data_IF_158046108008
#
_entry.id   IF_158046108008
#
_cell.length_a   1.000
_cell.length_b   1.000
_cell.length_c   1.000
_cell.angle_alpha   90.00
_cell.angle_beta   90.00
_cell.angle_gamma   90.00
#
_symmetry.space_group_name_H-M   'P 1'
#
loop_
_entity.id
_entity.type
_entity.pdbx_description
1 polymer ?
#
# COMPACT_ATOMS: atom_id res chain seq x y z
N UNK A 1 28.78 -13.26 10.11
CA UNK A 1 27.74 -12.80 11.01
C UNK A 1 27.76 -11.95 12.32
N UNK A 2 26.65 -11.70 12.17
CA UNK A 2 26.25 -10.38 13.60
C UNK A 2 24.89 -10.87 14.24
N UNK A 3 25.05 -10.73 16.01
CA UNK A 3 23.55 -10.81 16.64
C UNK A 3 23.15 -9.54 16.89
N UNK A 4 21.66 -9.59 16.97
CA UNK A 4 20.79 -8.34 16.44
C UNK A 4 20.06 -8.65 17.69
N UNK A 5 19.51 -8.41 18.40
CA UNK A 5 18.39 -7.70 19.23
C UNK A 5 17.29 -6.86 19.15
N UNK A 6 16.09 -6.91 19.10
CA UNK A 6 15.25 -6.05 19.09
C UNK A 6 13.97 -6.04 20.46
N UNK A 7 14.03 -4.49 21.13
CA UNK A 7 13.17 -4.89 22.21
C UNK A 7 11.77 -4.06 21.50
N UNK A 8 11.26 -4.45 22.95
CA UNK A 8 9.61 -4.04 22.91
C UNK A 8 9.48 -2.60 23.45
N UNK A 9 9.40 -1.56 22.03
CA UNK A 9 9.20 -0.34 22.65
C UNK A 9 10.12 0.41 23.95
N UNK A 10 9.81 0.50 25.12
CA UNK A 10 10.25 1.69 25.94
C UNK A 10 11.35 0.07 26.91
N UNK A 11 11.09 -1.13 26.72
CA UNK A 11 11.69 -1.60 27.34
C UNK A 11 12.92 -2.51 27.22
N UNK A 12 14.16 -2.64 28.10
CA UNK A 12 14.99 -3.55 27.53
C UNK A 12 14.94 -4.91 28.52
N UNK A 13 14.55 -6.16 27.58
CA UNK A 13 14.30 -7.74 28.21
C UNK A 13 15.45 -8.35 27.85
N UNK A 14 15.55 -9.59 28.77
CA UNK A 14 16.82 -10.43 28.41
C UNK A 14 16.06 -11.40 27.59
N UNK A 15 14.52 -11.58 27.44
CA UNK A 15 13.82 -12.41 27.16
C UNK A 15 13.51 -12.46 25.23
N UNK A 16 14.30 -11.18 24.98
CA UNK A 16 13.52 -10.53 23.74
C UNK A 16 14.80 -11.31 22.85
N UNK A 17 14.11 -11.93 21.54
CA UNK A 17 14.78 -12.50 20.94
C UNK A 17 16.29 -12.31 20.43
N UNK A 18 16.86 -13.28 20.35
CA UNK A 18 18.94 -12.84 19.43
C UNK A 18 18.30 -13.18 18.03
N UNK A 19 18.39 -12.42 16.78
CA UNK A 19 18.58 -13.01 15.73
C UNK A 19 20.48 -12.78 15.17
N UNK A 20 20.26 -14.00 14.81
CA UNK A 20 22.40 -14.51 14.23
C UNK A 20 21.91 -14.19 13.15
N UNK A 21 22.79 -13.35 12.47
CA UNK A 21 22.14 -13.06 10.88
C UNK A 21 23.58 -12.55 9.98
N UNK A 22 23.70 -12.89 8.45
CA UNK A 22 25.03 -12.69 7.96
C UNK A 22 24.66 -11.40 7.20
N UNK A 23 25.92 -10.66 6.73
CA UNK A 23 26.04 -9.31 6.16
C UNK A 23 25.37 -9.18 4.97
N UNK A 24 25.60 -10.09 4.07
CA UNK A 24 25.08 -10.67 2.80
C UNK A 24 23.24 -10.52 2.90
N UNK A 25 22.57 -11.32 3.74
CA UNK A 25 21.77 -11.29 4.04
C UNK A 25 20.87 -9.77 4.28
N UNK A 26 21.32 -8.78 4.66
CA UNK A 26 20.39 -7.64 4.59
C UNK A 26 20.89 -6.89 3.32
N UNK A 27 21.46 -7.44 2.94
CA UNK A 27 21.99 -6.98 1.10
C UNK A 27 20.37 -7.41 0.30
N UNK A 28 20.25 -8.63 0.67
CA UNK A 28 19.25 -9.54 -0.36
C UNK A 28 17.90 -8.72 0.56
N UNK A 29 17.60 -8.69 2.18
CA UNK A 29 16.19 -8.17 2.62
C UNK A 29 16.49 -6.64 2.00
N UNK A 30 16.78 -5.83 2.35
CA UNK A 30 16.92 -4.44 1.53
C UNK A 30 18.30 -3.89 1.26
N UNK A 31 18.27 -4.27 -0.50
CA UNK A 31 19.22 -4.12 -1.33
C UNK A 31 19.78 -2.28 -1.59
N UNK A 32 18.41 -1.45 -1.17
CA UNK A 32 18.00 0.12 -1.50
C UNK A 32 18.92 0.80 -0.41
N UNK A 33 18.38 0.37 0.82
CA UNK A 33 18.50 1.20 1.94
C UNK A 33 19.40 0.21 3.17
N UNK A 34 19.82 -0.99 3.43
CA UNK A 34 20.63 -1.55 4.16
C UNK A 34 20.00 -1.97 5.69
N UNK A 35 18.42 -1.84 5.40
CA UNK A 35 18.12 -1.58 6.75
C UNK A 35 18.00 -2.88 7.28
N UNK A 36 18.64 -2.46 8.67
CA UNK A 36 18.63 -3.58 9.90
C UNK A 36 16.72 -3.88 9.95
N UNK A 37 16.49 -5.23 10.41
CA UNK A 37 15.19 -5.57 11.13
C UNK A 37 15.08 -4.96 11.96
N UNK A 38 13.72 -4.10 12.32
CA UNK A 38 13.29 -3.79 13.76
C UNK A 38 12.62 -3.86 14.43
N UNK A 39 11.59 -5.21 14.34
CA UNK A 39 10.31 -5.33 14.68
C UNK A 39 10.00 -6.01 16.19
N UNK A 40 10.16 -5.48 17.06
CA UNK A 40 10.39 -6.52 18.19
C UNK A 40 9.46 -8.10 18.44
N UNK A 41 9.97 -9.05 18.75
CA UNK A 41 9.87 -10.71 18.96
C UNK A 41 9.75 -10.91 17.30
N UNK A 42 10.22 -10.53 16.68
CA UNK A 42 10.49 -11.17 15.43
C UNK A 42 11.89 -12.07 15.77
N UNK A 43 11.36 -13.48 15.15
CA UNK A 43 12.34 -14.90 14.82
C UNK A 43 13.04 -14.44 13.72
N UNK A 44 14.50 -15.86 13.49
CA UNK A 44 14.85 -16.00 12.30
C UNK A 44 13.94 -16.20 11.39
N UNK A 45 12.79 -17.16 12.01
CA UNK A 45 12.21 -17.82 11.05
C UNK A 45 11.34 -16.76 10.37
N UNK A 46 10.91 -15.54 10.58
CA UNK A 46 10.38 -14.55 10.03
C UNK A 46 11.62 -13.63 9.14
N UNK A 47 12.70 -13.69 9.47
CA UNK A 47 13.68 -13.39 9.13
C UNK A 47 13.50 -14.00 7.61
N UNK A 48 14.02 -15.42 7.61
CA UNK A 48 14.25 -16.28 6.79
C UNK A 48 13.01 -16.13 5.61
N UNK A 49 11.81 -16.07 6.26
CA UNK A 49 10.52 -15.68 5.30
C UNK A 49 10.39 -14.62 4.94
N UNK A 50 10.89 -13.79 5.34
CA UNK A 50 11.31 -11.90 4.70
C UNK A 50 12.29 -12.40 3.50
N UNK A 51 13.28 -13.05 3.54
CA UNK A 51 13.84 -13.42 2.53
C UNK A 51 13.31 -13.88 1.41
N UNK A 52 13.24 -15.15 1.92
CA UNK A 52 12.33 -16.21 0.91
C UNK A 52 11.15 -15.66 -0.12
N UNK A 53 10.67 -14.63 1.05
CA UNK A 53 9.38 -13.83 -0.12
C UNK A 53 10.35 -13.02 -1.52
N UNK A 54 11.32 -12.13 -0.84
CA UNK A 54 11.84 -11.73 -1.89
C UNK A 54 12.73 -12.03 -3.07
N UNK A 55 13.43 -13.13 -2.73
CA UNK A 55 13.99 -14.59 -3.35
C UNK A 55 12.87 -14.93 -4.74
N UNK A 56 11.36 -15.20 -4.15
CA UNK A 56 10.41 -16.16 -4.61
C UNK A 56 10.04 -14.59 -6.07
N UNK A 57 10.18 -13.80 -5.26
CA UNK A 57 10.12 -12.57 -5.98
C UNK A 57 10.87 -12.07 -7.28
N UNK A 58 11.74 -12.82 -7.16
CA UNK A 58 13.21 -12.50 -8.43
C UNK A 58 13.34 -10.92 -8.09
N UNK A 59 13.03 -10.56 -7.06
CA UNK A 59 14.20 -9.10 -6.57
C UNK A 59 13.49 -7.65 -7.16
N UNK A 60 11.98 -8.45 -7.57
CA UNK A 60 11.27 -7.88 -8.02
C UNK A 60 10.33 -6.68 -7.26
N UNK A 61 9.94 -5.78 -6.91
CA UNK A 61 9.29 -4.66 -6.08
C UNK A 61 7.99 -4.19 -6.85
N UNK A 62 7.42 -3.37 -5.99
CA UNK A 62 6.37 -2.36 -6.75
C UNK A 62 6.72 -1.12 -7.73
N UNK A 63 7.81 -0.36 -7.63
CA UNK A 63 8.08 0.22 -8.22
C UNK A 63 8.55 -0.34 -9.73
N UNK A 64 8.34 -1.39 -9.86
CA UNK A 64 9.01 -1.81 -11.51
C UNK A 64 7.24 -1.69 -12.19
N UNK A 65 6.16 -1.60 -11.34
CA UNK A 65 4.79 -1.84 -12.03
C UNK A 65 4.58 -0.02 -11.57
N UNK A 66 4.97 0.10 -10.73
CA UNK A 66 3.96 1.69 -10.09
C UNK A 66 4.58 2.16 -9.23
N UNK A 67 5.10 3.50 -9.21
CA UNK A 67 5.41 4.39 -8.01
C UNK A 67 4.37 5.25 -7.10
N UNK A 68 4.43 4.78 -5.51
CA UNK A 68 3.69 6.23 -4.79
C UNK A 68 4.20 7.66 -5.04
N UNK A 69 3.11 8.29 -4.75
CA UNK A 69 3.54 10.01 -4.63
C UNK A 69 2.88 10.39 -3.92
N UNK A 70 2.72 11.72 -2.73
CA UNK A 70 2.46 12.36 -2.00
C UNK A 70 1.06 13.22 -2.96
N UNK A 71 0.17 13.58 -2.15
CA UNK A 71 -0.81 13.96 -2.13
C UNK A 71 -0.35 15.18 -2.93
N UNK A 72 -1.49 15.77 -4.01
CA UNK A 72 -1.08 16.81 -4.73
C UNK A 72 -0.66 17.99 -3.85
N UNK A 73 -1.80 18.41 -3.00
CA UNK A 73 -2.33 19.66 -2.16
C UNK A 73 -0.92 19.82 -1.12
N UNK A 74 0.50 20.20 -1.23
CA UNK A 74 0.56 20.28 0.12
C UNK A 74 0.33 21.06 1.18
N UNK A 75 -0.16 21.03 2.45
CA UNK A 75 -1.11 22.08 3.22
C UNK A 75 -0.33 22.78 3.93
N UNK A 76 1.35 22.94 3.84
CA UNK A 76 2.07 24.29 3.81
C UNK A 76 2.56 25.16 2.96
N UNK A 77 2.81 24.46 1.74
CA UNK A 77 3.58 25.18 1.13
C UNK A 77 2.56 25.74 -0.48
N UNK A 78 1.10 25.25 -0.34
CA UNK A 78 0.05 25.52 -0.94
C UNK A 78 -0.85 26.22 0.09
N UNK A 79 -0.30 27.17 1.28
CA UNK A 79 -1.42 27.47 2.21
C UNK A 79 -2.20 28.64 1.41
N UNK A 80 -1.71 29.45 0.69
CA UNK A 80 -2.34 30.37 -0.18
C UNK A 80 -3.18 30.30 -0.80
N UNK A 81 -3.45 28.82 -1.01
CA UNK A 81 -4.15 28.59 -2.35
C UNK A 81 -5.60 27.87 -1.77
N UNK A 82 -5.62 27.64 -0.06
CA UNK A 82 -6.11 26.94 1.22
C UNK A 82 -7.08 27.92 1.61
N UNK A 83 -8.23 27.85 1.83
CA UNK A 83 -9.56 28.18 2.38
C UNK A 83 -9.93 27.54 3.81
N UNK A 84 -10.09 28.04 5.08
CA UNK A 84 -11.09 27.20 5.36
C UNK A 84 -12.57 27.41 5.90
N UNK A 85 -13.01 28.58 4.66
CA UNK A 85 -14.40 28.70 4.43
C UNK A 85 -14.49 27.52 3.34
N UNK A 86 -15.61 26.82 2.75
CA UNK A 86 -16.06 26.37 1.52
C UNK A 86 -16.42 26.94 0.55
N UNK A 87 -15.45 27.74 0.10
CA UNK A 87 -14.94 28.33 -1.00
C UNK A 87 -13.66 27.73 -2.06
N UNK A 88 -14.66 26.94 -2.86
CA UNK A 88 -13.74 26.24 -3.64
C UNK A 88 -13.75 24.38 -2.95
N UNK A 89 -13.01 23.67 -3.43
CA UNK A 89 -12.87 22.08 -4.01
C UNK A 89 -12.17 21.35 -2.73
N UNK A 90 -13.12 20.80 -1.58
CA UNK A 90 -12.36 20.14 -0.01
C UNK A 90 -11.18 19.51 -0.92
N UNK A 91 -10.20 19.30 0.27
CA UNK A 91 -8.93 18.78 0.43
C UNK A 91 -9.01 17.72 1.20
N UNK A 92 -8.66 16.64 0.60
CA UNK A 92 -8.86 15.03 1.01
C UNK A 92 -7.73 14.85 2.12
N UNK A 93 -8.33 14.51 2.92
CA UNK A 93 -6.77 14.19 4.67
C UNK A 93 -6.78 12.65 4.64
N UNK A 94 -5.65 12.37 5.26
CA UNK A 94 -5.48 10.95 5.72
C UNK A 94 -6.75 10.24 6.39
N UNK A 95 -7.49 11.31 7.11
CA UNK A 95 -8.74 10.79 8.08
C UNK A 95 -9.89 10.43 7.05
N UNK A 96 -9.83 10.44 5.63
CA UNK A 96 -11.25 10.26 4.52
C UNK A 96 -10.58 8.98 4.08
N UNK A 97 -9.35 8.29 4.08
CA UNK A 97 -8.98 6.88 4.19
C UNK A 97 -9.24 5.70 5.15
N UNK A 98 -10.05 5.29 4.85
CA UNK A 98 -10.17 3.92 5.69
C UNK A 98 -10.03 2.65 4.94
N UNK A 99 -9.51 1.04 5.92
CA UNK A 99 -9.31 -0.10 5.16
C UNK A 99 -10.15 -0.50 4.15
N UNK A 100 -10.12 -0.38 2.31
CA UNK A 100 -11.62 -0.82 1.52
C UNK A 100 -12.56 0.70 1.77
N UNK A 101 -12.44 1.79 2.33
CA UNK A 101 -13.50 2.37 2.77
C UNK A 101 -13.07 3.61 2.84
N UNK A 102 -14.02 4.77 2.45
CA UNK A 102 -14.13 5.77 1.81
C UNK A 102 -14.67 6.80 2.76
N UNK A 103 -14.06 7.56 3.98
CA UNK A 103 -14.91 8.53 4.71
C UNK A 103 -14.99 9.83 4.15
N UNK A 104 -16.29 10.33 3.31
CA UNK A 104 -16.92 11.23 3.19
C UNK A 104 -17.02 12.31 3.99
N UNK A 105 -17.27 12.36 5.37
CA UNK A 105 -17.18 13.20 6.30
C UNK A 105 -16.27 12.32 7.29
N UNK A 106 -15.38 12.96 7.68
CA UNK A 106 -14.19 12.59 8.25
C UNK A 106 -14.29 12.87 10.13
N UNK A 107 -14.50 11.92 10.98
CA UNK A 107 -14.85 12.66 12.54
C UNK A 107 -13.38 13.44 12.94
N UNK A 108 -12.03 13.78 12.18
CA UNK A 108 -10.92 14.33 13.11
C UNK A 108 -10.54 15.48 11.69
N UNK A 109 -10.00 16.20 12.06
CA UNK A 109 -9.54 17.63 11.11
C UNK A 109 -10.50 18.70 11.04
N UNK A 110 -10.37 19.85 10.54
CA UNK A 110 -10.89 21.06 9.82
C UNK A 110 -10.94 20.77 8.65
N UNK A 111 -12.08 20.87 7.85
CA UNK A 111 -12.00 20.75 6.32
C UNK A 111 -11.42 21.88 5.91
N UNK A 112 -10.55 21.90 4.76
CA UNK A 112 -9.72 22.87 4.00
C UNK A 112 -10.09 22.61 2.33
N UNK A 113 -10.52 23.93 1.82
CA UNK A 113 -11.12 23.71 0.43
C UNK A 113 -9.98 25.04 -0.26
N UNK A 114 -9.57 24.02 -1.55
CA UNK A 114 -8.88 24.60 -2.64
C UNK A 114 -9.26 25.19 -3.60
N UNK A 115 -8.67 26.69 -3.55
CA UNK A 115 -8.92 27.19 -5.28
C UNK A 115 -8.29 26.59 -5.82
N UNK A 116 -9.10 25.79 -6.66
CA UNK A 116 -8.43 24.54 -7.82
C UNK A 116 -7.97 25.33 -9.25
N UNK A 117 -9.08 26.45 -9.75
CA UNK A 117 -7.96 26.71 -10.71
C UNK A 117 -7.16 27.78 -10.48
N UNK A 118 -6.93 28.06 -9.72
CA UNK A 118 -5.36 28.85 -9.33
C UNK A 118 -4.52 27.93 -9.31
N UNK A 119 -4.78 26.63 -8.38
CA UNK A 119 -3.86 25.64 -8.43
C UNK A 119 -3.33 24.80 -9.46
N UNK A 120 -4.36 24.63 -10.40
CA UNK A 120 -3.95 24.20 -11.82
C UNK A 120 -3.29 25.29 -12.36
N UNK A 121 -3.47 26.38 -12.67
CA UNK A 121 -2.62 27.71 -13.32
C UNK A 121 -1.23 27.70 -12.94
N UNK A 122 -0.95 27.05 -11.48
CA UNK A 122 0.65 27.49 -11.12
C UNK A 122 1.13 25.97 -11.37
N UNK A 123 0.35 24.96 -12.04
CA UNK A 123 0.75 23.97 -12.77
C UNK A 123 1.53 23.12 -13.76
N UNK A 124 2.20 22.45 -14.48
CA UNK A 124 1.84 22.08 -15.58
C UNK A 124 1.25 21.29 -15.93
N UNK A 125 0.55 21.00 -17.40
CA UNK A 125 -0.76 19.88 -17.97
C UNK A 125 -0.04 18.26 -17.34
N UNK A 126 1.53 18.30 -17.21
CA UNK A 126 2.45 16.84 -17.06
C UNK A 126 2.69 16.65 -15.72
N UNK A 127 2.24 17.35 -14.84
CA UNK A 127 2.34 17.29 -13.46
C UNK A 127 1.67 16.31 -12.62
N UNK A 128 2.19 16.17 -11.53
CA UNK A 128 1.43 15.62 -10.26
C UNK A 128 -0.25 15.99 -9.90
N UNK A 129 -0.19 17.40 -10.37
CA UNK A 129 -1.24 18.56 -10.29
C UNK A 129 -2.52 18.07 -10.72
N UNK A 130 -2.52 17.22 -11.67
CA UNK A 130 -3.55 16.77 -12.77
C UNK A 130 -3.98 15.22 -12.43
N UNK A 131 -2.78 14.63 -11.28
CA UNK A 131 -3.61 13.23 -10.82
C UNK A 131 -4.87 13.26 -10.73
N UNK A 132 -5.76 14.29 -10.12
CA UNK A 132 -6.61 14.19 -9.54
C UNK A 132 -7.79 14.15 -10.66
N UNK A 133 -7.54 13.86 -12.04
CA UNK A 133 -8.36 13.79 -12.86
C UNK A 133 -8.63 11.45 -13.24
N UNK A 134 -7.65 10.81 -12.48
CA UNK A 134 -7.89 10.00 -12.58
C UNK A 134 -8.56 9.08 -11.53
N UNK A 135 -8.75 7.94 -11.47
CA UNK A 135 -9.17 6.93 -10.13
C UNK A 135 -7.60 6.92 -9.84
N UNK A 136 -7.47 6.48 -8.19
CA UNK A 136 -6.56 6.81 -7.56
C UNK A 136 -6.54 5.53 -6.21
N UNK A 137 -5.65 5.06 -5.81
CA UNK A 137 -5.42 4.18 -4.49
C UNK A 137 -4.72 5.09 -3.98
N UNK A 138 -6.01 5.82 -2.54
CA UNK A 138 -4.98 6.71 -1.57
C UNK A 138 -4.73 5.70 -0.31
N UNK A 139 -3.94 6.00 -0.04
CA UNK A 139 -3.20 5.26 1.89
C UNK A 139 -2.70 6.40 2.92
N UNK A 140 -2.83 6.22 3.71
CA UNK A 140 -2.67 7.16 4.97
C UNK A 140 -1.14 7.14 5.23
N UNK A 141 -0.73 8.45 4.91
CA UNK A 141 0.32 8.37 5.41
C UNK A 141 1.03 8.86 6.92
N UNK A 142 0.43 9.37 7.35
CA UNK A 142 0.11 9.66 8.92
C UNK A 142 -0.31 7.94 9.88
N UNK A 143 0.46 7.29 10.03
CA UNK A 143 0.89 5.84 10.72
C UNK A 143 1.13 6.26 12.10
N UNK A 144 0.87 5.59 13.16
CA UNK A 144 1.81 5.99 14.35
C UNK A 144 2.12 4.22 14.41
N UNK A 145 3.25 4.49 15.25
CA UNK A 145 4.16 2.89 15.31
C UNK A 145 2.77 1.59 15.78
N UNK A 146 2.44 2.08 16.88
CA UNK A 146 1.12 1.42 17.74
C UNK A 146 -0.07 1.23 17.00
N UNK A 147 -0.43 1.74 16.25
CA UNK A 147 -1.43 1.55 15.27
C UNK A 147 -1.74 -0.39 14.97
N UNK A 148 -2.66 -0.59 14.93
CA UNK A 148 -3.38 -2.15 14.65
C UNK A 148 -2.85 -2.70 13.91
N UNK A 149 -3.04 -1.39 12.56
CA UNK A 149 -2.59 -1.54 10.96
C UNK A 149 -1.85 -0.49 10.76
N UNK A 150 -0.65 -0.79 10.25
CA UNK A 150 0.23 0.46 9.54
C UNK A 150 -0.08 1.03 7.85
N UNK A 151 -0.40 0.06 6.80
CA UNK A 151 -0.99 0.29 5.85
C UNK A 151 -2.45 0.51 5.84
N UNK A 152 -2.84 1.33 5.40
CA UNK A 152 -4.57 1.96 5.50
C UNK A 152 -4.36 2.02 3.95
N UNK A 153 -5.56 1.45 2.84
CA UNK A 153 -5.81 2.20 1.75
C UNK A 153 -7.08 2.07 1.42
N UNK A 154 -7.62 2.72 0.29
CA UNK A 154 -8.77 2.35 -0.37
C UNK A 154 -8.76 3.55 -1.30
N UNK A 155 -9.69 3.03 -2.64
CA UNK A 155 -10.50 3.78 -3.49
C UNK A 155 -10.27 5.77 -3.65
N UNK A 156 -9.62 6.61 -4.40
CA UNK A 156 -9.81 7.49 -4.18
C UNK A 156 -10.49 7.91 -5.59
N UNK A 157 -11.81 8.24 -5.54
CA UNK A 157 -12.72 8.77 -7.13
C UNK A 157 -11.80 10.04 -7.76
N UNK A 158 -12.17 9.90 -9.20
CA UNK A 158 -11.47 10.95 -9.52
C UNK A 158 -12.53 12.88 -9.49
N UNK A 159 -11.67 13.29 -9.66
CA UNK A 159 -12.01 14.63 -9.58
C UNK A 159 -11.73 14.84 -7.74
N UNK A 160 -11.48 14.26 -7.38
CA UNK A 160 -10.96 14.89 -5.45
C UNK A 160 -9.23 15.20 -5.88
N UNK A 161 -8.78 16.25 -4.87
CA UNK A 161 -7.37 16.82 -4.36
C UNK A 161 -7.02 15.63 -3.10
N UNK A 162 -5.70 15.28 -3.20
CA UNK A 162 -5.12 14.68 -1.72
C UNK A 162 -3.99 15.88 -1.35
N UNK A 163 -4.33 15.74 -0.06
CA UNK A 163 -3.60 16.52 0.79
C UNK A 163 -1.89 15.37 1.25
N UNK A 164 -1.18 16.31 1.04
CA UNK A 164 0.50 15.63 1.90
C UNK A 164 0.20 14.66 3.18
N UNK A 165 -0.83 14.29 3.63
CA UNK A 165 -1.46 13.57 4.65
C UNK A 165 -1.83 12.32 3.44
N UNK A 166 -2.15 11.99 2.97
CA UNK A 166 -2.15 10.98 2.39
C UNK A 166 -1.08 10.82 0.59
N UNK A 167 -0.40 9.65 0.37
CA UNK A 167 0.24 9.30 -0.50
C UNK A 167 -0.69 8.56 -1.22
N UNK A 168 -0.71 8.53 -2.69
CA UNK A 168 -1.51 8.01 -3.79
C UNK A 168 -0.57 6.93 -4.58
N UNK A 169 -1.59 6.01 -5.20
CA UNK A 169 -0.97 5.41 -6.57
C UNK A 169 -1.76 5.83 -7.88
N UNK A 170 -1.21 6.00 -9.04
CA UNK A 170 -2.12 6.53 -9.77
C UNK A 170 -1.47 5.94 -11.36
N UNK A 171 -2.25 4.91 -12.30
CA UNK A 171 -1.99 4.76 -13.21
C UNK A 171 -0.93 3.52 -13.63
N UNK A 172 -1.21 2.16 -12.77
CA UNK A 172 -0.54 1.26 -12.53
C UNK A 172 -0.15 0.35 -14.06
N UNK A 173 0.84 0.11 -14.64
CA UNK A 173 1.44 -0.67 -15.69
C UNK A 173 1.06 -2.36 -15.37
N UNK A 174 0.41 -2.78 -16.38
CA UNK A 174 0.46 -4.54 -16.11
C UNK A 174 -0.78 -4.79 -15.07
N UNK A 175 -0.79 -4.01 -14.12
CA UNK A 175 -1.81 -4.66 -12.73
C UNK A 175 -2.53 -3.88 -12.65
N UNK A 176 -3.79 -4.50 -12.59
CA UNK A 176 -5.31 -3.36 -12.01
C UNK A 176 -5.26 -2.94 -10.78
N UNK A 177 -5.33 -1.63 -10.84
CA UNK A 177 -5.94 -0.97 -9.81
C UNK A 177 -6.29 -1.92 -8.20
N UNK A 178 -7.74 -2.75 -8.18
CA UNK A 178 -7.35 -3.14 -7.26
C UNK A 178 -6.90 -4.61 -7.16
N UNK A 179 -5.95 -4.86 -7.97
CA UNK A 179 -5.02 -6.08 -7.01
C UNK A 179 -3.93 -5.10 -6.39
N UNK A 180 -3.30 -4.43 -6.60
CA UNK A 180 -2.64 -3.11 -5.67
C UNK A 180 -3.23 -2.81 -4.45
N UNK A 181 -4.40 -2.54 -4.29
CA UNK A 181 -5.20 -2.16 -3.10
C UNK A 181 -5.37 -3.15 -2.52
N UNK A 182 -5.64 -4.64 -3.18
CA UNK A 182 -5.58 -5.61 -2.09
C UNK A 182 -4.28 -6.17 -1.54
N UNK A 183 -3.02 -5.95 -2.43
CA UNK A 183 -1.86 -6.23 -1.96
C UNK A 183 -1.69 -5.58 -0.67
N UNK A 184 -1.40 -4.15 -0.74
CA UNK A 184 -1.69 -2.66 0.35
C UNK A 184 -2.45 -3.32 2.22
N UNK A 185 -3.73 -3.41 1.39
CA UNK A 185 -4.34 -3.82 2.36
C UNK A 185 -4.37 -5.49 2.96
N UNK A 186 -3.20 -5.84 2.32
CA UNK A 186 -3.10 -7.67 2.37
C UNK A 186 -2.28 -7.72 4.46
N UNK A 187 -2.46 -8.89 4.92
CA UNK A 187 -1.81 -9.12 5.98
C UNK A 187 -0.45 -9.30 5.90
N UNK A 188 0.19 -10.21 4.63
CA UNK A 188 1.87 -10.00 4.22
C UNK A 188 2.35 -8.81 4.67
N UNK A 189 1.65 -7.73 3.47
CA UNK A 189 2.44 -6.48 3.53
C UNK A 189 2.39 -6.45 4.36
N UNK A 190 1.36 -5.97 5.63
CA UNK A 190 1.57 -5.40 6.93
C UNK A 190 2.55 -5.76 7.24
N UNK A 191 3.09 -6.99 7.39
CA UNK A 191 3.58 -7.62 8.02
C UNK A 191 4.79 -7.44 7.64
N UNK A 192 5.59 -7.20 6.26
CA UNK A 192 6.81 -7.29 5.81
C UNK A 192 6.92 -5.54 5.29
N UNK A 193 5.91 -4.95 5.55
CA UNK A 193 6.43 -3.44 6.00
C UNK A 193 7.19 -3.10 7.34
N UNK A 194 5.87 -3.37 8.49
CA UNK A 194 6.74 -3.56 9.98
C UNK A 194 8.00 -3.97 10.52
N UNK A 195 8.75 -5.08 9.53
CA UNK A 195 10.21 -5.07 9.73
C UNK A 195 11.09 -4.31 9.54
N UNK A 196 10.61 -3.37 8.53
CA UNK A 196 11.36 -2.41 8.33
C UNK A 196 10.79 -0.82 8.85
N UNK A 197 9.85 -0.58 9.12
CA UNK A 197 8.87 0.69 9.29
C UNK A 197 9.09 1.10 10.69
N UNK A 198 10.14 2.30 11.23
CA UNK A 198 10.52 2.42 12.20
C UNK A 198 9.76 4.19 12.49
N UNK A 199 8.94 4.72 11.23
CA UNK A 199 8.81 6.29 11.90
C UNK A 199 7.33 6.16 12.22
N UNK A 200 6.38 7.11 12.28
CA UNK A 200 5.65 7.41 12.82
C UNK A 200 4.80 7.89 11.11
N UNK A 201 5.27 7.81 10.10
CA UNK A 201 4.79 7.83 8.83
C UNK A 201 4.68 6.50 7.60
N UNK A 202 4.26 5.88 7.06
CA UNK A 202 4.34 5.25 5.65
C UNK A 202 4.35 5.62 4.45
N UNK A 203 6.00 5.86 4.22
CA UNK A 203 6.99 6.60 3.40
C UNK A 203 6.85 6.10 2.01
N UNK A 204 6.54 6.35 1.01
CA UNK A 204 6.80 5.88 -0.63
C UNK A 204 7.17 5.02 -0.79
N UNK A 205 8.52 5.62 -0.38
CA UNK A 205 9.95 4.58 -0.95
C UNK A 205 9.49 3.08 -0.24
N UNK A 206 9.04 3.09 1.21
CA UNK A 206 8.81 2.13 1.75
C UNK A 206 7.77 0.88 1.46
N UNK A 207 6.77 1.67 0.52
CA UNK A 207 6.00 1.06 0.10
C UNK A 207 6.29 0.32 -1.62
N UNK A 208 7.29 1.00 -1.88
CA UNK A 208 7.40 1.09 -3.75
C UNK A 208 8.89 -0.17 -3.77
N UNK A 209 9.37 0.05 -2.08
CA UNK A 209 10.35 -1.23 -2.13
C UNK A 209 9.68 -2.53 -1.91
N UNK A 210 8.14 -3.11 -1.81
CA UNK A 210 7.43 -3.90 -1.03
C UNK A 210 7.90 -5.04 -2.61
N UNK A 211 8.27 -6.24 -2.09
CA UNK A 211 8.28 -7.24 -2.95
C UNK A 211 6.79 -8.10 -3.60
N UNK A 212 7.19 -7.87 -4.73
CA UNK A 212 5.96 -8.18 -5.51
C UNK A 212 6.30 -9.02 -6.81
N UNK A 213 5.87 -10.62 -6.75
CA UNK A 213 6.26 -11.17 -7.90
C UNK A 213 5.49 -10.59 -9.58
N UNK A 214 6.16 -10.81 -10.70
CA UNK A 214 5.77 -10.76 -11.79
C UNK A 214 4.29 -11.68 -12.14
N UNK A 215 3.00 -10.24 -12.12
CA UNK A 215 1.71 -11.20 -12.52
C UNK A 215 2.03 -10.88 -14.13
N UNK A 216 1.97 -12.27 -14.75
CA UNK A 216 1.40 -12.42 -16.59
C UNK A 216 0.19 -12.47 -16.31
N UNK A 217 -1.33 -11.94 -16.91
CA UNK A 217 -2.43 -11.72 -16.89
C UNK A 217 -2.38 -13.09 -18.07
N UNK A 218 -2.02 -13.88 -18.07
CA UNK A 218 -2.73 -15.03 -19.01
C UNK A 218 -4.28 -15.32 -19.70
N UNK A 219 -4.53 -14.45 -18.73
CA UNK A 219 -6.22 -14.47 -18.81
C UNK A 219 -7.20 -13.88 -19.39
N UNK A 220 -7.73 -14.09 -20.81
CA UNK A 220 -8.37 -13.16 -21.11
C UNK A 220 -9.35 -11.88 -20.56
N UNK A 221 -9.80 -10.73 -21.19
CA UNK A 221 -10.15 -9.59 -20.92
C UNK A 221 -11.40 -9.90 -20.14
N UNK A 222 -12.33 -10.91 -21.10
CA UNK A 222 -13.29 -11.38 -21.16
C UNK A 222 -13.77 -12.48 -19.97
N UNK A 223 -12.70 -12.78 -19.77
CA UNK A 223 -12.74 -14.39 -18.82
C UNK A 223 -12.66 -13.96 -17.59
N UNK A 224 -11.60 -12.64 -17.39
CA UNK A 224 -11.48 -11.95 -16.27
C UNK A 224 -12.91 -11.02 -15.57
N UNK A 225 -13.57 -10.56 -16.33
CA UNK A 225 -14.98 -9.56 -15.98
C UNK A 225 -15.81 -11.16 -15.83
N UNK A 226 -15.75 -12.07 -16.48
CA UNK A 226 -17.38 -13.02 -16.14
C UNK A 226 -16.79 -13.91 -14.87
N UNK A 227 -15.39 -13.60 -14.60
CA UNK A 227 -15.03 -14.47 -13.21
C UNK A 227 -15.12 -13.18 -11.48
N UNK A 228 -14.73 -11.78 -12.30
CA UNK A 228 -14.94 -11.10 -11.17
C UNK A 228 -16.82 -10.82 -10.73
N UNK A 229 -17.45 -11.12 -11.79
CA UNK A 229 -18.85 -10.78 -12.04
C UNK A 229 -19.49 -11.91 -11.10
N UNK A 230 -18.73 -13.44 -11.23
CA UNK A 230 -18.94 -14.90 -10.34
C UNK A 230 -18.69 -14.73 -8.93
N UNK A 231 -17.36 -14.01 -8.90
CA UNK A 231 -16.39 -13.77 -7.26
C UNK A 231 -17.98 -12.32 -6.68
N UNK A 232 -17.82 -11.51 -7.15
CA UNK A 232 -19.25 -10.52 -6.55
C UNK A 232 -20.31 -11.23 -6.13
N UNK A 233 -21.23 -12.13 -6.78
CA UNK A 233 -22.19 -13.28 -6.45
C UNK A 233 -21.77 -13.81 -5.44
N UNK A 234 -20.78 -14.63 -5.31
CA UNK A 234 -20.43 -15.49 -4.09
C UNK A 234 -20.32 -14.83 -3.43
N UNK A 235 -19.44 -13.68 -3.02
CA UNK A 235 -19.62 -12.59 -2.00
C UNK A 235 -20.65 -12.10 -1.49
N UNK A 236 -21.69 -11.53 -2.28
CA UNK A 236 -22.51 -11.21 -1.85
C UNK A 236 -23.96 -12.65 -1.28
N UNK A 237 -23.71 -13.80 -1.96
CA UNK A 237 -24.32 -14.70 -1.16
C UNK A 237 -23.69 -14.85 0.37
N UNK A 238 -22.06 -14.81 0.76
CA UNK A 238 -21.68 -15.01 1.57
C UNK A 238 -21.96 -14.20 2.93
N UNK A 239 -22.29 -13.08 2.46
CA UNK A 239 -22.72 -11.82 3.35
C UNK A 239 -24.55 -12.15 3.74
N UNK A 240 -25.03 -12.76 3.38
CA UNK A 240 -26.68 -13.48 3.46
C UNK A 240 -26.75 -14.59 4.58
N UNK A 241 -25.44 -15.51 3.87
CA UNK A 241 -25.50 -16.98 4.64
C UNK A 241 -24.93 -17.00 5.57
N UNK A 242 -23.65 -16.38 5.55
CA UNK A 242 -22.40 -16.52 6.48
C UNK A 242 -21.26 -17.52 5.94
N UNK A 243 -21.44 -18.16 5.06
CA UNK A 243 -20.75 -19.39 4.94
C UNK A 243 -19.84 -19.00 3.47
N UNK A 244 -18.40 -18.74 3.80
CA UNK A 244 -16.90 -18.27 3.03
C UNK A 244 -17.00 -19.56 2.12
N UNK A 245 -17.13 -20.62 2.48
CA UNK A 245 -16.55 -21.86 1.55
C UNK A 245 -16.44 -21.94 0.13
N UNK A 246 -17.36 -21.28 -0.22
CA UNK A 246 -17.84 -21.10 -1.70
C UNK A 246 -16.98 -20.37 -2.65
N UNK A 247 -16.86 -19.06 -1.61
CA UNK A 247 -15.87 -18.35 -2.11
C UNK A 247 -14.16 -18.02 -1.47
N UNK A 248 -13.73 -18.95 -0.92
CA UNK A 248 -12.15 -19.73 -0.70
C UNK A 248 -11.89 -20.58 -1.68
N UNK A 249 -13.32 -21.69 -2.24
CA UNK A 249 -12.78 -22.76 -3.10
C UNK A 249 -12.35 -22.06 -4.01
N UNK A 250 -13.65 -20.92 -4.46
CA UNK A 250 -13.54 -20.36 -5.91
C UNK A 250 -12.28 -19.60 -6.07
N UNK A 251 -11.63 -18.97 -4.98
CA UNK A 251 -10.34 -18.09 -5.19
C UNK A 251 -9.37 -19.17 -5.03
N UNK A 252 -9.69 -20.06 -4.20
CA UNK A 252 -7.96 -21.01 -4.41
C UNK A 252 -7.89 -21.88 -6.00
N UNK A 253 -8.83 -21.94 -6.54
CA UNK A 253 -8.78 -22.48 -7.50
C UNK A 253 -8.39 -22.17 -8.34
N UNK A 254 -8.25 -20.56 -8.63
CA UNK A 254 -7.58 -19.65 -9.43
C UNK A 254 -5.83 -19.67 -8.89
N UNK A 255 -6.01 -19.06 -7.33
CA UNK A 255 -4.48 -19.21 -6.95
C UNK A 255 -3.89 -20.50 -7.39
N UNK A 256 -4.55 -21.70 -7.61
CA UNK A 256 -3.76 -23.14 -7.82
C UNK A 256 -3.40 -22.89 -9.35
N UNK A 257 -3.79 -22.34 -10.25
CA UNK A 257 -3.38 -22.13 -11.45
C UNK A 257 -2.07 -21.44 -11.60
N UNK A 258 -1.15 -22.07 -12.04
CA UNK A 258 -0.01 -21.67 -11.75
C UNK A 258 -0.03 -21.72 -13.31
N UNK A 259 0.76 -20.42 -14.18
CA UNK A 259 1.11 -20.36 -15.06
C UNK A 259 2.63 -20.63 -15.23
N UNK A 260 2.67 -21.67 -16.62
CA UNK A 260 4.23 -21.96 -16.46
C UNK A 260 4.68 -21.28 -17.33
N UNK A 261 5.58 -20.27 -17.09
CA UNK A 261 6.22 -18.90 -18.49
C UNK A 261 7.32 -19.78 -18.65
N UNK A 262 6.77 -19.04 -20.33
CA UNK A 262 7.57 -19.16 -21.34
C UNK A 262 9.16 -19.16 -20.63
N UNK A 263 10.15 -20.07 -20.95
CA UNK A 263 11.63 -19.61 -20.50
C UNK A 263 12.01 -18.28 -21.27
N UNK A 264 11.67 -18.31 -22.34
CA UNK A 264 12.40 -16.89 -23.21
C UNK A 264 11.50 -15.24 -23.43
N UNK A 265 10.68 -15.36 -22.58
CA UNK A 265 9.91 -13.99 -21.62
C UNK A 265 10.38 -13.88 -20.30
#
# INVERSE_FOLDING_TARGET
>A
TFSLRVHPGKHILESSPILNMEVDQIEVFDKDNLSIPCYPNMTMMDFQLALKLIEVCRDRALQDFVSSQQGEVNLTSHSQLLSPEPKGQIVLRGAHVNRYDFIEKPKQGIPVYLDAQRFLAFHGKDTKAYDHLYVRIGYQRGSAIDNWRRIIATIIEKGNFCSDTINYIVNPKQLGLFAILALLNSSLWEWRFRLTSTNNHVNAYEIDSMPIRRICCVTSKEEREKLVEKGKKLYENCLENGNWDSLLFFVDQRLEKQYIPDPEL
#
